data_IF_106602943901
#
_entry.id   IF_106602943901
#
_cell.length_a   1.000
_cell.length_b   1.000
_cell.length_c   1.000
_cell.angle_alpha   90.00
_cell.angle_beta   90.00
_cell.angle_gamma   90.00
#
_symmetry.space_group_name_H-M   'P 1'
#
loop_
_entity.id
_entity.type
_entity.pdbx_description
1 polymer ?
#
# COMPACT_ATOMS: atom_id res chain seq x y z
N UNK A 1 -50.23 -26.89 48.69
CA UNK A 1 -50.52 -27.04 49.95
C UNK A 1 -48.82 -26.24 50.75
N UNK A 2 -49.64 -25.15 50.95
CA UNK A 2 -48.73 -24.09 52.01
C UNK A 2 -47.58 -23.79 51.65
N UNK A 3 -47.43 -22.24 51.02
CA UNK A 3 -47.80 -21.00 51.73
C UNK A 3 -46.05 -21.05 53.08
N UNK A 4 -45.11 -19.81 52.51
CA UNK A 4 -45.19 -18.60 53.39
C UNK A 4 -43.77 -17.73 52.57
N UNK A 5 -43.89 -16.76 52.40
CA UNK A 5 -42.73 -15.32 52.58
C UNK A 5 -42.75 -15.04 54.29
N UNK A 6 -42.33 -13.97 54.73
CA UNK A 6 -41.27 -13.11 54.61
C UNK A 6 -40.21 -12.65 55.82
N UNK A 7 -39.61 -11.86 55.88
CA UNK A 7 -39.37 -10.57 56.81
C UNK A 7 -37.65 -10.10 56.39
N UNK A 8 -37.84 -9.67 56.20
CA UNK A 8 -37.70 -7.36 56.44
C UNK A 8 -36.56 -7.06 57.43
N UNK A 9 -35.51 -6.14 57.30
CA UNK A 9 -35.47 -5.03 58.21
C UNK A 9 -33.74 -5.02 58.61
N UNK A 10 -33.32 -3.73 57.85
CA UNK A 10 -33.04 -2.54 58.28
C UNK A 10 -31.93 -2.48 58.90
N UNK A 11 -30.49 -1.53 58.78
CA UNK A 11 -30.03 -0.86 59.53
C UNK A 11 -28.84 -0.73 60.29
N UNK A 12 -27.54 -0.70 59.66
CA UNK A 12 -26.97 0.84 60.61
C UNK A 12 -26.16 1.01 59.57
N UNK A 13 -26.08 2.21 59.46
CA UNK A 13 -25.22 3.70 58.87
C UNK A 13 -23.40 3.83 60.11
N UNK A 14 -22.54 3.30 58.94
CA UNK A 14 -21.92 4.29 59.69
C UNK A 14 -20.80 4.90 58.52
N UNK A 15 -20.80 6.35 58.61
CA UNK A 15 -19.94 7.54 57.85
C UNK A 15 -18.65 7.11 58.29
N UNK A 16 -17.54 7.04 56.89
CA UNK A 16 -15.88 6.98 57.39
C UNK A 16 -15.66 8.30 55.90
N UNK A 17 -15.72 8.94 56.35
CA UNK A 17 -15.08 10.57 55.53
C UNK A 17 -13.72 9.56 54.89
N UNK A 18 -12.75 9.50 53.93
CA UNK A 18 -12.01 9.47 53.44
C UNK A 18 -11.30 10.14 52.31
N UNK A 19 -10.85 11.32 52.42
CA UNK A 19 -10.20 12.20 51.84
C UNK A 19 -9.67 11.72 50.81
N UNK A 20 -10.15 11.73 49.26
CA UNK A 20 -9.23 11.38 48.45
C UNK A 20 -8.74 12.57 47.29
N UNK A 21 -7.01 12.31 47.75
CA UNK A 21 -6.36 13.74 47.10
C UNK A 21 -6.60 13.22 45.70
N UNK A 22 -7.23 13.95 44.57
CA UNK A 22 -7.12 13.66 42.87
C UNK A 22 -6.00 13.87 42.42
N UNK A 23 -4.94 13.17 42.51
CA UNK A 23 -3.51 13.24 41.61
C UNK A 23 -3.84 13.08 40.30
N UNK A 24 -4.10 14.27 39.55
CA UNK A 24 -4.37 14.68 38.22
C UNK A 24 -3.24 14.38 37.38
N UNK A 25 -2.75 12.95 37.70
CA UNK A 25 -1.68 12.49 36.17
C UNK A 25 -2.19 12.79 34.91
N UNK A 26 -1.08 13.88 34.07
CA UNK A 26 -1.23 14.05 33.04
C UNK A 26 -0.52 13.20 31.95
N UNK A 27 -1.02 12.32 31.45
CA UNK A 27 -1.06 11.19 30.88
C UNK A 27 -0.38 12.42 29.26
N UNK A 28 0.81 12.75 29.22
CA UNK A 28 1.54 13.57 27.94
C UNK A 28 1.55 12.44 27.08
N UNK A 29 0.86 12.27 25.69
CA UNK A 29 0.79 11.57 24.83
C UNK A 29 1.77 12.26 24.46
N UNK A 30 3.24 11.74 24.10
CA UNK A 30 4.36 12.53 23.03
C UNK A 30 3.92 12.36 21.51
N UNK A 31 3.21 12.91 21.39
CA UNK A 31 2.72 12.51 19.37
C UNK A 31 4.30 13.44 19.16
N UNK A 32 5.04 12.21 18.52
CA UNK A 32 6.29 12.30 17.64
C UNK A 32 5.94 12.91 16.30
N UNK A 33 5.71 14.71 16.49
CA UNK A 33 5.67 15.24 15.16
C UNK A 33 7.31 15.22 14.23
N UNK A 34 6.90 14.59 13.43
CA UNK A 34 7.95 14.70 11.97
C UNK A 34 8.18 15.89 11.78
N UNK A 35 9.44 16.96 11.78
CA UNK A 35 9.65 17.85 11.17
C UNK A 35 9.38 17.69 10.29
N UNK A 36 8.23 18.48 9.57
CA UNK A 36 8.45 18.98 8.02
C UNK A 36 9.78 19.86 7.73
N UNK A 37 9.70 19.82 6.77
CA UNK A 37 11.81 20.11 6.27
C UNK A 37 10.96 20.98 5.27
N UNK A 38 10.93 21.98 5.31
CA UNK A 38 11.16 22.89 4.55
C UNK A 38 12.64 23.60 4.10
N UNK A 39 12.82 23.15 2.93
CA UNK A 39 14.36 23.29 2.48
C UNK A 39 13.53 24.89 1.67
N UNK A 40 14.55 25.93 2.09
CA UNK A 40 14.46 27.20 1.56
C UNK A 40 15.44 27.45 0.45
N UNK A 41 14.39 27.69 -0.82
CA UNK A 41 14.96 27.85 -2.21
C UNK A 41 16.42 29.38 -2.29
N UNK A 42 16.88 29.18 -2.82
CA UNK A 42 17.87 29.82 -2.97
C UNK A 42 17.54 31.62 -3.35
N UNK A 43 17.86 32.51 -2.49
CA UNK A 43 17.60 33.54 -2.48
C UNK A 43 18.51 34.13 -2.41
N UNK A 44 19.48 35.13 -3.42
CA UNK A 44 20.50 36.43 -3.87
C UNK A 44 20.27 37.53 -3.20
N UNK A 45 20.36 37.63 -1.97
CA UNK A 45 20.65 39.37 -1.45
C UNK A 45 21.70 39.54 -0.69
N UNK A 46 22.54 40.73 -1.33
CA UNK A 46 23.78 40.68 -0.68
C UNK A 46 23.28 41.79 0.67
N UNK A 47 24.49 41.09 1.55
CA UNK A 47 24.61 42.47 2.78
C UNK A 47 26.02 42.21 2.99
N UNK A 48 27.09 43.41 2.96
CA UNK A 48 28.60 43.18 2.94
C UNK A 48 28.79 43.95 4.26
N UNK A 49 29.71 43.51 4.81
CA UNK A 49 30.32 44.27 6.23
C UNK A 49 30.73 43.67 7.45
N UNK A 50 31.82 43.27 7.44
CA UNK A 50 32.33 43.05 8.96
C UNK A 50 31.80 42.36 9.60
N UNK A 51 32.88 40.85 10.20
CA UNK A 51 32.98 40.69 11.42
C UNK A 51 34.46 39.59 11.72
N UNK A 52 35.47 40.19 11.42
CA UNK A 52 36.62 39.51 11.62
C UNK A 52 36.94 39.24 13.26
N UNK A 53 37.23 37.92 13.82
CA UNK A 53 37.79 37.62 15.32
C UNK A 53 36.46 37.13 16.53
N UNK A 54 36.44 35.80 16.21
CA UNK A 54 36.50 35.07 17.24
C UNK A 54 37.17 33.93 17.06
N UNK A 55 37.37 32.93 18.31
CA UNK A 55 38.35 31.63 17.92
C UNK A 55 37.90 30.59 17.45
N UNK A 56 38.20 29.59 16.71
CA UNK A 56 37.59 28.45 15.93
C UNK A 56 37.40 27.39 16.89
N UNK A 57 36.28 27.38 17.98
CA UNK A 57 35.52 26.59 18.79
C UNK A 57 34.56 25.82 18.64
N UNK A 58 34.45 24.54 18.48
CA UNK A 58 33.91 23.23 17.73
C UNK A 58 32.87 23.96 17.13
N UNK A 59 33.04 23.28 15.38
CA UNK A 59 32.06 23.24 14.57
C UNK A 59 30.68 21.88 15.10
N UNK A 60 29.37 22.96 15.15
CA UNK A 60 29.01 21.90 15.69
C UNK A 60 28.57 20.23 14.44
N UNK A 61 29.06 19.32 15.31
CA UNK A 61 28.62 18.49 14.31
C UNK A 61 27.54 18.00 13.46
N UNK A 62 27.80 18.46 12.19
CA UNK A 62 26.79 17.92 11.01
C UNK A 62 26.02 16.76 11.02
N UNK A 63 24.94 16.65 12.01
CA UNK A 63 24.37 15.48 11.81
C UNK A 63 23.75 14.95 10.31
N UNK A 64 24.58 14.46 9.74
CA UNK A 64 23.95 13.50 8.70
C UNK A 64 22.61 13.56 8.43
N UNK A 65 21.68 14.15 7.62
CA UNK A 65 20.73 14.47 7.32
C UNK A 65 20.93 12.74 6.21
N UNK A 66 19.73 11.27 7.07
CA UNK A 66 19.59 10.60 6.34
C UNK A 66 19.00 9.97 5.11
N UNK A 67 20.19 9.11 4.29
CA UNK A 67 19.72 8.95 3.13
C UNK A 67 18.30 8.30 2.75
N UNK A 68 17.27 9.08 2.00
CA UNK A 68 15.93 8.60 2.00
C UNK A 68 16.24 6.62 2.19
N UNK A 69 17.41 5.75 1.89
CA UNK A 69 17.19 4.42 1.93
C UNK A 69 17.13 4.29 3.20
N UNK A 70 18.02 4.91 4.09
CA UNK A 70 18.28 4.87 5.97
C UNK A 70 17.21 5.04 6.31
N UNK A 71 15.93 6.20 5.62
CA UNK A 71 14.81 6.43 6.27
C UNK A 71 13.93 5.20 6.13
N UNK A 72 13.85 4.60 5.20
CA UNK A 72 12.76 3.52 4.68
C UNK A 72 13.73 2.35 5.62
N UNK A 73 14.56 1.99 6.05
CA UNK A 73 15.25 0.60 7.44
C UNK A 73 15.15 1.41 8.37
N UNK A 74 14.55 2.83 8.92
CA UNK A 74 14.50 3.33 10.18
C UNK A 74 12.83 2.80 10.61
N UNK A 75 12.02 3.50 9.04
CA UNK A 75 10.91 2.70 9.01
C UNK A 75 10.02 1.18 9.93
N UNK A 76 10.77 0.40 8.50
CA UNK A 76 11.04 -0.82 8.93
C UNK A 76 11.45 -1.54 9.90
N UNK A 77 12.89 -1.06 10.45
CA UNK A 77 12.97 -1.20 11.84
C UNK A 77 11.95 -1.00 13.39
N UNK A 78 11.03 0.44 12.94
CA UNK A 78 10.26 0.64 14.07
C UNK A 78 9.09 -0.11 13.79
N UNK A 79 8.30 -0.25 12.53
CA UNK A 79 7.37 -1.54 12.17
C UNK A 79 7.07 -2.94 12.88
N UNK A 80 8.84 -3.22 13.07
CA UNK A 80 8.91 -4.26 13.46
C UNK A 80 9.02 -4.26 15.35
N UNK A 81 9.72 -3.43 15.75
CA UNK A 81 9.91 -2.90 16.95
C UNK A 81 8.31 -2.95 17.59
N UNK A 82 7.45 -1.91 17.20
CA UNK A 82 6.24 -1.94 17.35
C UNK A 82 5.23 -3.16 17.13
N UNK A 83 5.31 -3.80 16.30
CA UNK A 83 5.14 -5.25 16.07
C UNK A 83 5.05 -6.33 16.51
N UNK A 84 6.31 -6.27 17.51
CA UNK A 84 6.97 -7.68 17.48
C UNK A 84 6.31 -9.11 18.02
N UNK A 85 4.79 -9.01 18.24
CA UNK A 85 3.85 -9.80 18.31
C UNK A 85 3.61 -10.24 17.45
N UNK A 86 3.04 -9.91 16.20
CA UNK A 86 2.85 -10.63 14.73
C UNK A 86 3.86 -10.31 13.61
N UNK A 87 4.66 -9.67 13.77
CA UNK A 87 5.82 -9.72 12.67
C UNK A 87 7.32 -9.95 13.62
N UNK A 88 8.13 -10.49 12.36
CA UNK A 88 9.37 -10.72 12.82
C UNK A 88 10.16 -10.37 11.88
N UNK A 89 11.47 -10.17 11.29
CA UNK A 89 12.37 -9.85 10.27
C UNK A 89 12.97 -10.98 9.93
N UNK A 90 12.83 -10.99 8.27
CA UNK A 90 13.55 -11.95 7.79
C UNK A 90 14.89 -11.96 7.29
N UNK A 91 16.27 -12.76 7.14
CA UNK A 91 17.18 -13.02 6.70
C UNK A 91 17.98 -11.02 6.15
N UNK A 92 17.23 -10.33 5.52
CA UNK A 92 17.60 -9.21 4.82
C UNK A 92 16.90 -8.20 6.05
N UNK A 93 16.42 -8.65 6.98
CA UNK A 93 15.72 -7.22 7.33
C UNK A 93 14.81 -6.86 7.26
N UNK A 94 13.67 -7.41 6.40
CA UNK A 94 12.59 -7.24 5.91
C UNK A 94 11.18 -7.83 6.15
N UNK A 95 10.11 -7.12 6.70
CA UNK A 95 9.19 -7.62 7.55
C UNK A 95 8.68 -8.74 7.20
N UNK A 96 8.49 -9.55 8.13
CA UNK A 96 7.47 -10.63 8.03
C UNK A 96 6.53 -10.99 8.81
N UNK A 97 4.98 -12.22 8.46
CA UNK A 97 4.26 -12.60 9.41
C UNK A 97 5.37 -13.29 10.29
N UNK A 98 5.02 -12.83 11.64
CA UNK A 98 5.42 -14.12 12.25
C UNK A 98 5.21 -15.45 12.68
N UNK A 99 6.56 -16.43 12.09
CA UNK A 99 6.20 -17.68 11.58
C UNK A 99 5.08 -17.85 10.65
N UNK A 100 5.19 -17.55 9.55
CA UNK A 100 4.38 -18.14 8.52
C UNK A 100 5.26 -18.22 7.23
N UNK A 101 4.82 -19.18 6.99
CA UNK A 101 5.44 -19.59 5.14
C UNK A 101 4.17 -19.57 4.38
N UNK A 102 4.50 -19.62 3.05
CA UNK A 102 4.01 -19.02 2.23
C UNK A 102 4.32 -20.64 1.15
N UNK A 103 3.21 -21.58 0.38
CA UNK A 103 3.24 -22.31 -0.35
C UNK A 103 2.37 -21.94 -1.61
N UNK A 104 2.99 -21.92 -2.67
CA UNK A 104 2.34 -21.92 -3.83
C UNK A 104 2.06 -23.52 -4.54
N UNK A 105 1.23 -23.68 -4.65
CA UNK A 105 0.52 -24.71 -4.92
C UNK A 105 0.80 -26.32 -4.88
N UNK A 106 1.59 -26.35 -3.40
CA UNK A 106 2.35 -27.53 -3.42
C UNK A 106 1.82 -28.48 -3.55
N UNK A 107 2.32 -29.29 -3.86
CA UNK A 107 1.81 -30.60 -4.25
C UNK A 107 1.54 -31.36 -2.79
N UNK A 108 0.67 -32.68 -3.22
CA UNK A 108 0.69 -33.84 -1.90
C UNK A 108 1.93 -34.06 -1.38
N UNK A 109 3.46 -34.52 -1.83
CA UNK A 109 4.74 -34.58 -1.57
C UNK A 109 5.25 -33.66 -0.64
N UNK A 110 4.97 -32.48 -1.50
CA UNK A 110 5.46 -31.07 -0.66
C UNK A 110 4.74 -31.14 0.21
N UNK A 111 3.37 -30.97 0.57
CA UNK A 111 2.68 -30.81 1.63
C UNK A 111 2.77 -31.79 2.99
N UNK A 112 3.57 -32.72 2.67
CA UNK A 112 3.87 -34.18 3.61
C UNK A 112 5.49 -34.12 4.15
N UNK A 113 5.86 -33.26 3.13
CA UNK A 113 7.37 -33.06 3.47
C UNK A 113 7.28 -31.84 4.47
N UNK A 114 6.29 -30.81 4.40
CA UNK A 114 6.40 -29.44 5.10
C UNK A 114 5.32 -30.34 6.74
N UNK A 115 4.94 -31.28 6.84
CA UNK A 115 4.41 -31.88 8.02
C UNK A 115 5.43 -32.55 8.62
N UNK A 116 6.24 -33.62 7.63
CA UNK A 116 7.07 -33.96 8.31
C UNK A 116 7.98 -33.62 9.01
N UNK A 117 8.50 -32.29 8.39
CA UNK A 117 9.54 -30.89 8.64
C UNK A 117 8.79 -30.18 10.09
N UNK A 118 7.72 -30.86 10.40
CA UNK A 118 6.91 -29.68 11.92
C UNK A 118 5.31 -28.76 11.76
N UNK A 119 5.66 -28.80 10.31
CA UNK A 119 5.26 -27.33 9.50
C UNK A 119 3.35 -27.19 9.75
N UNK A 120 2.62 -26.56 10.30
CA UNK A 120 1.29 -26.93 10.37
C UNK A 120 0.62 -26.39 9.18
N UNK A 121 -0.50 -26.67 8.47
CA UNK A 121 -1.01 -25.30 7.70
C UNK A 121 -2.32 -25.06 8.88
N UNK A 122 -2.00 -23.48 8.65
CA UNK A 122 -3.32 -22.92 8.81
C UNK A 122 -4.30 -22.48 8.23
N UNK A 123 -4.05 -22.43 6.74
CA UNK A 123 -4.96 -22.36 5.57
C UNK A 123 -4.71 -22.73 4.17
N UNK A 124 -4.98 -23.08 3.98
CA UNK A 124 -5.10 -23.81 2.23
C UNK A 124 -6.48 -23.02 1.54
N UNK A 125 -5.81 -21.65 0.77
CA UNK A 125 -6.82 -20.74 0.19
C UNK A 125 -7.09 -21.33 -1.72
N UNK A 126 -8.26 -21.86 -2.27
CA UNK A 126 -7.97 -21.34 -3.56
C UNK A 126 -7.83 -20.48 -4.31
N UNK A 127 -6.98 -20.00 -5.17
CA UNK A 127 -6.93 -18.87 -5.85
C UNK A 127 -7.18 -18.89 -7.21
N UNK A 128 -9.02 -18.99 -6.94
CA UNK A 128 -9.87 -18.92 -8.11
C UNK A 128 -9.22 -17.62 -9.01
N UNK A 129 -9.44 -18.16 -10.99
CA UNK A 129 -9.10 -17.27 -11.58
C UNK A 129 -7.47 -17.61 -11.82
N UNK A 130 -6.38 -17.67 -11.07
CA UNK A 130 -5.31 -17.71 -11.18
C UNK A 130 -4.90 -19.63 -11.25
N UNK A 131 -5.80 -20.49 -11.45
CA UNK A 131 -5.72 -21.91 -11.13
C UNK A 131 -4.58 -22.54 -10.30
N UNK A 132 -4.57 -21.59 -9.35
CA UNK A 132 -3.45 -22.17 -7.96
C UNK A 132 -4.24 -22.14 -7.04
N UNK A 133 -3.53 -22.83 -5.70
CA UNK A 133 -3.33 -22.65 -4.13
C UNK A 133 -2.63 -21.85 -3.26
N UNK A 134 -2.96 -20.94 -2.54
CA UNK A 134 -2.27 -20.84 -1.78
C UNK A 134 -2.30 -21.26 -0.20
N UNK A 135 -1.28 -21.46 -0.18
CA UNK A 135 -1.30 -22.62 1.42
C UNK A 135 -0.34 -21.38 2.08
N UNK A 136 -0.74 -21.29 3.61
CA UNK A 136 -0.41 -20.70 4.76
C UNK A 136 0.40 -21.71 5.58
N UNK A 137 1.68 -21.59 6.13
CA UNK A 137 2.24 -22.70 7.05
C UNK A 137 2.81 -21.75 8.22
N UNK A 138 2.47 -22.41 9.18
CA UNK A 138 3.36 -22.26 10.76
C UNK A 138 4.07 -22.91 11.02
N UNK A 139 4.92 -22.41 11.38
CA UNK A 139 6.23 -22.82 11.94
C UNK A 139 6.09 -23.22 13.71
N UNK A 140 6.58 -24.45 13.51
CA UNK A 140 6.72 -23.94 15.28
C UNK A 140 7.44 -23.43 16.08
N UNK A 141 7.01 -23.19 17.29
CA UNK A 141 7.55 -22.05 18.22
C UNK A 141 8.64 -22.54 18.95
N UNK A 142 10.15 -21.90 18.74
CA UNK A 142 10.90 -21.64 19.25
C UNK A 142 11.93 -22.07 18.00
N UNK A 143 11.13 -22.38 16.44
CA UNK A 143 12.33 -22.47 15.28
C UNK A 143 11.99 -20.96 14.50
N UNK A 144 13.65 -20.85 14.12
CA UNK A 144 13.60 -20.07 13.37
C UNK A 144 13.19 -19.66 11.81
N UNK A 145 12.39 -19.06 11.87
CA UNK A 145 11.87 -19.22 10.65
C UNK A 145 12.29 -19.06 9.13
N UNK A 146 13.64 -18.33 9.27
CA UNK A 146 14.64 -18.52 8.28
C UNK A 146 15.10 -20.10 8.11
N UNK A 147 15.71 -20.97 8.94
CA UNK A 147 15.78 -22.64 9.30
C UNK A 147 14.98 -23.13 8.21
N UNK A 148 13.48 -22.87 9.05
CA UNK A 148 12.44 -23.97 8.37
C UNK A 148 11.80 -23.79 6.98
N UNK A 149 11.99 -22.54 6.41
CA UNK A 149 11.93 -22.32 4.96
C UNK A 149 13.28 -22.97 4.34
N UNK A 150 14.55 -22.57 4.74
CA UNK A 150 15.59 -23.23 4.14
C UNK A 150 15.61 -24.96 3.85
N UNK A 151 15.00 -25.55 5.27
CA UNK A 151 15.08 -27.32 5.30
C UNK A 151 13.49 -27.38 4.23
N UNK A 152 12.55 -26.48 4.19
CA UNK A 152 11.36 -27.25 3.34
C UNK A 152 11.60 -26.91 1.90
N UNK A 153 12.58 -26.03 1.71
CA UNK A 153 13.21 -25.95 0.03
C UNK A 153 14.08 -26.88 -0.05
N UNK A 154 15.41 -27.22 0.85
CA UNK A 154 16.07 -28.64 1.01
C UNK A 154 15.23 -29.81 0.35
N UNK A 155 14.05 -30.50 1.45
CA UNK A 155 12.81 -31.69 1.01
C UNK A 155 12.05 -31.30 -0.21
N UNK A 156 11.69 -30.17 -1.21
CA UNK A 156 10.89 -30.08 -1.80
C UNK A 156 11.64 -28.70 -2.75
N UNK A 157 12.49 -29.39 -3.50
CA UNK A 157 13.27 -28.24 -4.18
C UNK A 157 12.46 -27.59 -5.27
N UNK A 158 11.40 -28.59 -5.90
CA UNK A 158 10.77 -28.01 -7.30
C UNK A 158 9.49 -27.83 -6.59
N UNK A 159 9.30 -27.28 -5.30
CA UNK A 159 8.39 -26.05 -4.57
C UNK A 159 8.38 -24.98 -4.75
N UNK A 160 7.54 -23.97 -4.53
CA UNK A 160 7.42 -22.27 -4.85
C UNK A 160 7.10 -21.99 -3.06
N UNK A 161 7.99 -22.11 -2.35
CA UNK A 161 8.08 -21.24 -0.95
C UNK A 161 8.82 -20.08 -0.99
N UNK A 162 7.92 -19.53 0.23
CA UNK A 162 8.41 -18.12 0.53
C UNK A 162 8.00 -17.51 2.18
N UNK A 163 8.77 -16.29 2.80
CA UNK A 163 8.02 -15.68 3.58
C UNK A 163 6.77 -15.05 3.31
N UNK A 164 5.55 -15.17 4.20
CA UNK A 164 4.70 -13.96 4.04
C UNK A 164 5.22 -12.90 4.38
N UNK A 165 6.16 -11.65 3.55
CA UNK A 165 6.25 -10.40 3.35
C UNK A 165 5.21 -9.65 4.03
N UNK A 166 5.59 -8.43 3.98
CA UNK A 166 4.59 -7.33 4.68
C UNK A 166 4.77 -6.14 3.32
N UNK A 167 3.53 -5.52 2.85
CA UNK A 167 3.97 -4.55 2.09
C UNK A 167 3.25 -3.48 2.76
N UNK A 168 4.25 -1.93 2.34
CA UNK A 168 3.14 -1.02 2.70
C UNK A 168 3.11 -0.29 1.68
N UNK A 169 2.21 1.34 2.06
CA UNK A 169 1.77 2.12 1.37
C UNK A 169 3.44 2.91 0.46
N UNK A 170 3.88 3.41 -0.96
CA UNK A 170 4.35 4.01 -1.60
C UNK A 170 4.74 5.46 -1.17
N UNK A 171 3.87 6.42 -0.10
CA UNK A 171 3.37 7.82 -0.58
C UNK A 171 2.76 8.15 1.12
N UNK A 172 3.46 9.46 0.98
CA UNK A 172 3.00 10.27 2.59
C UNK A 172 1.53 10.94 2.20
N UNK A 173 0.38 10.32 1.97
CA UNK A 173 -0.92 10.36 3.06
C UNK A 173 -0.66 10.93 4.44
N UNK A 174 -1.23 12.24 4.84
CA UNK A 174 -1.23 12.31 5.89
C UNK A 174 -1.93 11.21 6.89
N UNK A 175 -1.31 10.58 7.77
CA UNK A 175 -1.48 9.30 8.70
C UNK A 175 -2.40 10.63 9.76
N UNK A 176 -3.85 10.18 9.42
CA UNK A 176 -4.59 10.47 10.11
C UNK A 176 -5.75 9.00 10.29
N UNK A 177 -4.65 8.28 11.27
CA UNK A 177 -5.94 7.19 12.16
C UNK A 177 -6.67 7.72 12.99
N UNK A 178 -8.16 7.90 12.53
CA UNK A 178 -8.74 8.00 13.16
C UNK A 178 -10.30 8.79 12.46
N UNK A 179 -10.37 7.02 12.27
CA UNK A 179 -11.66 6.35 11.16
C UNK A 179 -12.36 5.57 12.42
N UNK A 180 -13.28 5.20 13.19
CA UNK A 180 -13.90 4.62 13.71
C UNK A 180 -14.49 3.48 12.56
N UNK A 181 -14.93 2.56 12.95
CA UNK A 181 -15.11 1.31 12.09
C UNK A 181 -16.74 1.56 12.17
N UNK A 182 -16.85 1.82 10.44
CA UNK A 182 -18.42 1.67 10.45
C UNK A 182 -18.95 0.35 9.61
N UNK A 183 -19.52 0.04 10.72
CA UNK A 183 -20.09 -0.96 10.32
C UNK A 183 -21.77 -1.14 9.19
N UNK A 184 -21.19 -0.41 7.96
CA UNK A 184 -22.09 -0.13 6.87
C UNK A 184 -21.56 -1.32 5.57
N UNK A 185 -22.40 -2.29 5.40
CA UNK A 185 -22.44 -3.37 4.63
C UNK A 185 -23.40 -2.91 3.36
N UNK A 186 -22.79 -2.29 2.15
CA UNK A 186 -23.14 -1.51 1.10
C UNK A 186 -23.02 -2.82 0.31
N UNK A 187 -24.53 -2.90 -0.30
CA UNK A 187 -24.82 -4.52 -1.66
C UNK A 187 -24.04 -4.27 -2.43
N UNK A 188 -22.95 -5.13 -2.94
CA UNK A 188 -22.24 -5.31 -3.98
C UNK A 188 -23.39 -4.85 -5.37
N UNK A 189 -22.36 -3.15 -6.15
CA UNK A 189 -23.31 -3.60 -7.08
C UNK A 189 -22.84 -4.17 -8.60
N UNK A 190 -24.08 -4.76 -9.00
CA UNK A 190 -23.87 -5.96 -10.32
C UNK A 190 -23.41 -4.77 -11.18
N UNK A 191 -22.43 -5.84 -11.69
CA UNK A 191 -21.39 -5.54 -13.00
C UNK A 191 -22.25 -5.35 -14.80
N UNK A 192 -22.41 -3.97 -14.79
CA UNK A 192 -22.71 -3.64 -16.50
C UNK A 192 -21.69 -4.39 -17.12
N UNK A 193 -22.17 -5.04 -18.12
CA UNK A 193 -21.38 -5.71 -19.18
C UNK A 193 -21.07 -4.54 -19.82
N UNK A 194 -19.43 -4.57 -20.00
CA UNK A 194 -19.08 -3.52 -21.59
C UNK A 194 -18.92 -2.34 -20.02
N UNK A 195 -18.99 -2.14 -19.27
CA UNK A 195 -18.09 -0.79 -18.52
C UNK A 195 -16.69 -0.96 -18.24
N UNK A 196 -16.38 -0.39 -18.06
CA UNK A 196 -14.74 0.30 -17.81
C UNK A 196 -14.91 -0.26 -16.42
N UNK A 197 -13.71 -1.70 -16.20
CA UNK A 197 -13.36 -1.74 -14.89
C UNK A 197 -12.05 -1.67 -14.82
N UNK A 198 -11.68 -1.31 -13.46
CA UNK A 198 -10.41 -0.92 -12.68
C UNK A 198 -9.88 -1.54 -11.40
N UNK A 199 -8.90 -2.18 -11.38
CA UNK A 199 -8.68 -2.73 -10.14
C UNK A 199 -7.77 -1.55 -8.92
N UNK A 200 -7.62 -2.01 -7.71
CA UNK A 200 -7.07 -1.23 -6.66
C UNK A 200 -6.47 -2.30 -5.45
N UNK A 201 -5.81 -2.64 -5.10
CA UNK A 201 -4.92 -3.16 -4.14
C UNK A 201 -4.16 -2.42 -3.46
N UNK A 202 -4.67 -2.21 -2.07
CA UNK A 202 -4.79 -1.11 -1.26
C UNK A 202 -4.50 -1.23 0.16
N UNK A 203 -4.96 0.07 0.94
CA UNK A 203 -5.50 -0.08 2.06
C UNK A 203 -7.23 0.24 1.73
N UNK A 204 -7.92 0.26 2.72
CA UNK A 204 -9.60 0.44 2.46
C UNK A 204 -10.11 2.03 1.96
N UNK A 205 -10.75 1.92 1.40
CA UNK A 205 -11.60 2.87 0.42
C UNK A 205 -12.59 3.69 1.41
N UNK A 206 -12.62 4.69 1.48
CA UNK A 206 -14.11 5.74 2.16
C UNK A 206 -14.84 5.82 0.79
N UNK A 207 -15.92 4.37 0.89
CA UNK A 207 -16.82 4.69 -0.36
C UNK A 207 -17.95 6.02 -0.05
N UNK A 208 -17.70 6.41 1.56
CA UNK A 208 -19.12 7.12 1.85
C UNK A 208 -18.60 8.83 1.50
N UNK A 209 -17.08 8.70 0.84
CA UNK A 209 -17.26 10.07 0.30
C UNK A 209 -17.61 10.76 -0.44
N UNK A 210 -18.18 11.87 -1.03
CA UNK A 210 -18.44 12.54 -1.92
C UNK A 210 -17.90 12.36 -3.28
N UNK A 211 -16.94 12.13 -3.47
CA UNK A 211 -16.05 11.98 -4.61
C UNK A 211 -16.39 10.60 -5.22
N UNK A 212 -17.39 9.75 -4.15
CA UNK A 212 -18.08 8.25 -4.72
C UNK A 212 -18.86 8.03 -5.07
N UNK A 213 -20.33 9.29 -4.69
CA UNK A 213 -21.58 8.86 -5.12
C UNK A 213 -22.04 8.72 -6.13
N UNK A 214 -21.40 8.72 -6.84
CA UNK A 214 -21.80 7.93 -8.37
C UNK A 214 -20.65 7.19 -9.25
N UNK A 215 -20.02 6.88 -8.16
CA UNK A 215 -19.16 5.25 -8.64
C UNK A 215 -19.21 4.29 -8.06
N UNK A 216 -19.43 3.37 -8.94
CA UNK A 216 -19.46 1.77 -8.69
C UNK A 216 -18.22 1.42 -8.08
N UNK A 217 -18.85 0.73 -6.59
CA UNK A 217 -17.30 0.29 -6.12
C UNK A 217 -17.86 -1.45 -5.45
N UNK A 218 -17.02 -2.52 -6.13
CA UNK A 218 -16.76 -3.54 -5.09
C UNK A 218 -16.24 -4.02 -4.63
N UNK A 219 -15.87 -3.97 -3.00
CA UNK A 219 -15.10 -4.98 -2.53
C UNK A 219 -14.57 -6.16 -2.25
N UNK A 220 -13.51 -6.48 -1.33
CA UNK A 220 -12.85 -7.69 -1.19
C UNK A 220 -11.57 -7.11 -0.03
N UNK A 221 -11.81 -8.07 0.67
CA UNK A 221 -10.87 -8.30 2.03
C UNK A 221 -11.45 -7.73 3.42
N UNK A 222 -10.97 -7.92 4.36
CA UNK A 222 -11.71 -7.80 5.63
C UNK A 222 -12.46 -8.26 6.14
N UNK A 223 -13.31 -9.89 5.60
CA UNK A 223 -14.50 -9.97 6.35
C UNK A 223 -15.53 -9.09 5.82
N UNK A 224 -15.35 -8.44 4.90
CA UNK A 224 -16.57 -7.46 4.67
C UNK A 224 -16.64 -6.19 5.51
N UNK A 225 -15.74 -6.09 6.51
CA UNK A 225 -15.91 -5.24 7.50
C UNK A 225 -15.47 -3.85 6.65
N UNK A 226 -15.57 -2.66 6.71
CA UNK A 226 -15.02 -1.50 5.85
C UNK A 226 -13.91 -1.30 6.96
N UNK A 227 -12.73 -0.76 6.58
CA UNK A 227 -11.69 0.27 7.43
C UNK A 227 -11.05 1.11 6.53
N UNK A 228 -12.08 2.50 6.20
CA UNK A 228 -11.73 3.19 5.37
C UNK A 228 -10.51 4.24 5.95
N UNK A 229 -9.18 4.44 5.06
CA UNK A 229 -8.17 4.65 5.20
C UNK A 229 -7.77 5.87 4.47
N UNK A 230 -6.81 6.76 4.75
CA UNK A 230 -6.32 7.64 3.65
C UNK A 230 -5.87 7.47 2.39
N UNK A 231 -5.01 6.77 2.28
CA UNK A 231 -4.05 6.00 1.75
C UNK A 231 -4.94 5.83 0.15
N UNK A 232 -5.80 4.81 0.39
CA UNK A 232 -6.49 3.83 -0.56
C UNK A 232 -7.28 4.47 -1.18
N UNK A 233 -8.24 5.77 0.24
CA UNK A 233 -9.36 6.43 -0.39
C UNK A 233 -8.54 7.74 -1.52
N UNK A 234 -7.30 8.19 -1.52
CA UNK A 234 -6.58 9.38 -1.94
C UNK A 234 -6.28 8.49 -3.72
N UNK A 235 -6.43 6.99 -3.43
CA UNK A 235 -5.54 6.25 -4.98
C UNK A 235 -6.85 6.74 -5.55
N UNK A 236 -8.08 5.76 -4.71
CA UNK A 236 -9.08 5.39 -5.45
C UNK A 236 -9.64 6.57 -6.00
N UNK A 237 -9.61 7.94 -5.56
CA UNK A 237 -10.13 8.68 -6.07
C UNK A 237 -9.56 9.46 -7.02
N UNK A 238 -8.07 9.36 -7.11
CA UNK A 238 -7.46 9.36 -8.74
C UNK A 238 -8.06 9.04 -9.32
N UNK A 239 -8.48 7.59 -9.63
CA UNK A 239 -8.83 6.46 -10.40
C UNK A 239 -10.77 6.75 -10.68
N UNK A 240 -11.18 6.98 -10.19
CA UNK A 240 -12.75 7.19 -10.71
C UNK A 240 -13.75 8.17 -9.78
N UNK A 241 -12.69 9.16 -8.73
CA UNK A 241 -13.41 10.01 -7.76
C UNK A 241 -14.40 11.02 -9.02
N UNK A 242 -15.35 11.00 -8.77
CA UNK A 242 -16.01 12.96 -8.95
C UNK A 242 -17.05 13.32 -8.73
N UNK A 243 -16.64 14.85 -8.14
CA UNK A 243 -17.52 16.03 -7.26
C UNK A 243 -17.29 16.93 -8.23
N UNK A 244 -18.28 18.52 -7.84
CA UNK A 244 -18.05 19.45 -8.06
C UNK A 244 -16.61 19.67 -8.66
N UNK A 245 -15.64 19.75 -7.53
CA UNK A 245 -14.61 20.39 -7.76
C UNK A 245 -13.39 19.44 -7.96
N UNK A 246 -13.88 17.76 -8.05
CA UNK A 246 -12.88 16.75 -7.95
C UNK A 246 -12.97 16.06 -9.41
N UNK A 247 -11.64 15.66 -10.04
CA UNK A 247 -12.13 14.55 -11.20
C UNK A 247 -11.25 13.78 -11.29
N UNK A 248 -11.11 12.40 -11.06
CA UNK A 248 -10.22 11.17 -11.57
C UNK A 248 -10.16 11.44 -12.88
N UNK A 249 -9.27 9.72 -13.26
CA UNK A 249 -8.95 9.86 -14.66
C UNK A 249 -10.51 9.25 -15.23
N UNK A 250 -10.44 8.25 -14.78
CA UNK A 250 -12.11 7.36 -15.27
C UNK A 250 -13.28 7.39 -14.54
N UNK A 251 -14.06 8.28 -13.91
CA UNK A 251 -14.92 8.87 -13.27
C UNK A 251 -16.05 7.66 -13.52
N UNK A 252 -16.14 7.42 -14.56
CA UNK A 252 -17.42 6.20 -15.23
C UNK A 252 -16.92 4.83 -14.75
N UNK A 253 -15.75 4.49 -14.70
CA UNK A 253 -15.26 2.92 -14.55
C UNK A 253 -15.62 2.38 -13.55
N UNK A 254 -15.79 1.29 -13.40
CA UNK A 254 -16.42 0.26 -11.99
C UNK A 254 -15.16 0.25 -11.06
N UNK A 255 -14.73 0.48 -10.07
CA UNK A 255 -13.45 -0.06 -8.69
C UNK A 255 -13.76 -0.63 -8.35
N UNK A 256 -12.64 -2.09 -8.82
CA UNK A 256 -12.80 -2.93 -7.50
C UNK A 256 -11.66 -2.69 -6.42
N UNK A 257 -11.95 -2.64 -5.28
CA UNK A 257 -11.41 -2.10 -4.14
C UNK A 257 -11.00 -3.53 -3.11
N UNK A 258 -9.78 -3.76 -3.39
CA UNK A 258 -9.30 -4.95 -2.38
C UNK A 258 -8.52 -3.92 -0.91
N UNK A 259 -8.90 -4.28 -0.27
CA UNK A 259 -8.21 -3.96 1.66
C UNK A 259 -7.58 -4.95 1.82
N UNK A 260 -6.16 -5.26 1.44
CA UNK A 260 -5.10 -5.86 1.88
C UNK A 260 -4.38 -5.63 3.40
N UNK A 261 -5.04 -4.42 4.22
CA UNK A 261 -4.76 -3.83 5.40
C UNK A 261 -5.39 -4.34 6.51
N UNK A 262 -7.07 -4.43 6.15
CA UNK A 262 -7.78 -4.21 7.20
C UNK A 262 -7.87 -3.73 8.80
N UNK A 263 -7.32 -1.88 8.72
CA UNK A 263 -6.76 -1.50 9.72
C UNK A 263 -5.74 -2.27 10.67
N UNK A 264 -5.42 -2.99 9.90
CA UNK A 264 -3.65 -3.48 10.61
C UNK A 264 -2.71 -2.64 10.28
N UNK A 265 -1.79 -2.10 11.49
CA UNK A 265 -0.99 -0.84 11.26
C UNK A 265 0.66 -1.83 10.81
N UNK A 266 0.35 -3.04 10.76
CA UNK A 266 1.59 -3.86 10.04
C UNK A 266 1.55 -3.65 8.32
N UNK A 267 0.61 -3.16 7.45
CA UNK A 267 0.42 -3.37 6.54
C UNK A 267 -0.07 -4.74 5.54
N UNK A 268 -0.19 -5.05 4.52
CA UNK A 268 -1.07 -6.01 3.51
C UNK A 268 -0.10 -7.19 3.47
N UNK A 269 -0.29 -8.10 3.76
CA UNK A 269 1.32 -9.37 3.59
C UNK A 269 0.94 -9.82 1.81
N UNK A 270 1.32 -10.97 1.65
CA UNK A 270 2.13 -11.60 0.49
C UNK A 270 1.17 -12.16 -0.06
N UNK A 271 0.07 -13.03 1.02
CA UNK A 271 -0.93 -14.05 0.84
C UNK A 271 -2.22 -13.08 0.97
N UNK A 272 -2.33 -12.16 1.27
CA UNK A 272 -3.46 -11.16 0.78
C UNK A 272 -3.46 -10.50 -0.55
N UNK A 273 -2.25 -9.89 -0.68
CA UNK A 273 -2.05 -9.20 -2.55
C UNK A 273 -2.43 -10.56 -3.13
N UNK A 274 -1.86 -11.95 -2.83
CA UNK A 274 -2.34 -12.66 -3.85
C UNK A 274 -3.26 -12.97 -4.24
N UNK A 275 -4.21 -13.11 -3.04
CA UNK A 275 -5.89 -13.19 -2.71
C UNK A 275 -6.99 -12.16 -3.65
N UNK A 276 -6.08 -10.90 -3.16
CA UNK A 276 -7.07 -9.41 -3.94
C UNK A 276 -6.67 -10.11 -5.83
N UNK A 277 -5.50 -10.23 -5.90
CA UNK A 277 -5.05 -10.68 -7.52
C UNK A 277 -6.40 -11.78 -7.86
N UNK A 278 -6.29 -13.02 -7.53
CA UNK A 278 -6.95 -14.06 -8.04
C UNK A 278 -8.58 -13.77 -7.85
N UNK A 279 -9.20 -12.85 -6.91
CA UNK A 279 -10.79 -11.83 -6.65
C UNK A 279 -10.71 -10.65 -8.32
N UNK A 280 -9.54 -10.64 -8.17
CA UNK A 280 -9.59 -9.60 -9.44
C UNK A 280 -9.62 -10.52 -10.21
N UNK A 281 -9.11 -11.17 -10.87
CA UNK A 281 -8.72 -12.75 -11.93
C UNK A 281 -10.26 -12.92 -12.43
N UNK A 282 -11.02 -13.43 -11.41
CA UNK A 282 -12.27 -14.64 -11.35
C UNK A 282 -13.23 -13.06 -11.86
N UNK A 283 -13.18 -12.00 -11.14
CA UNK A 283 -13.83 -10.57 -11.67
C UNK A 283 -13.65 -10.44 -12.79
N UNK A 284 -12.48 -10.89 -13.96
CA UNK A 284 -12.12 -10.27 -14.98
C UNK A 284 -11.86 -8.96 -14.99
N UNK A 285 -11.25 -8.02 -14.11
CA UNK A 285 -10.67 -7.11 -13.94
C UNK A 285 -9.61 -6.88 -14.62
N UNK A 286 -9.46 -5.89 -15.84
CA UNK A 286 -8.11 -6.53 -17.00
C UNK A 286 -6.87 -5.36 -16.42
N UNK A 287 -6.81 -4.55 -15.54
CA UNK A 287 -6.03 -2.89 -15.39
C UNK A 287 -6.10 -3.21 -13.33
N UNK A 288 -5.28 -3.08 -12.75
CA UNK A 288 -5.23 -3.23 -11.67
C UNK A 288 -4.50 -2.43 -11.08
N UNK A 289 -3.95 -1.39 -10.27
CA UNK A 289 -3.30 -0.47 -9.44
C UNK A 289 -2.83 -1.24 -8.40
N UNK A 290 -1.66 -0.86 -7.84
CA UNK A 290 -1.07 -1.38 -6.63
C UNK A 290 -0.36 -0.49 -6.05
N UNK A 291 -0.69 0.40 -5.36
CA UNK A 291 -0.04 2.10 -4.99
C UNK A 291 0.67 1.08 -3.57
N UNK A 292 1.64 -0.12 -3.61
CA UNK A 292 2.18 -0.98 -2.31
C UNK A 292 3.60 -1.01 -2.63
N UNK A 293 4.44 -0.86 -1.67
CA UNK A 293 5.75 -1.53 -2.10
C UNK A 293 6.44 -2.34 -0.88
N UNK A 294 7.16 -3.39 -1.13
CA UNK A 294 8.30 -4.33 -0.74
C UNK A 294 8.87 -4.96 -0.55
N UNK A 295 9.67 -6.37 -0.57
CA UNK A 295 10.89 -6.69 -0.88
C UNK A 295 9.87 -7.58 -2.05
N UNK A 296 11.59 -8.55 -2.91
CA UNK A 296 10.64 -9.57 -3.37
C UNK A 296 10.30 -10.88 -3.05
N UNK A 297 9.17 -11.15 -3.51
CA UNK A 297 8.82 -12.53 -2.96
C UNK A 297 8.35 -13.74 -4.35
N UNK A 298 8.65 -15.18 -3.81
CA UNK A 298 8.63 -15.64 -5.25
C UNK A 298 6.88 -16.39 -5.29
N UNK A 299 6.13 -16.21 -4.27
CA UNK A 299 4.94 -17.12 -4.23
C UNK A 299 4.20 -15.66 -4.90
N UNK A 300 4.27 -14.23 -4.34
CA UNK A 300 3.67 -12.90 -5.38
C UNK A 300 4.40 -13.15 -6.35
N UNK A 301 5.59 -13.62 -6.94
CA UNK A 301 6.15 -13.16 -8.04
C UNK A 301 5.19 -14.54 -9.13
N UNK A 302 4.83 -15.44 -8.38
CA UNK A 302 4.31 -16.65 -9.07
C UNK A 302 2.76 -15.75 -9.70
N UNK A 303 1.90 -15.63 -8.29
CA UNK A 303 0.62 -14.74 -8.79
C UNK A 303 0.86 -13.98 -10.01
N UNK A 304 1.35 -12.72 -9.58
CA UNK A 304 1.68 -11.43 -10.58
C UNK A 304 2.08 -11.92 -12.01
N UNK A 305 3.27 -12.94 -12.21
CA UNK A 305 3.26 -13.78 -13.29
C UNK A 305 2.02 -14.34 -14.18
N UNK A 306 1.14 -15.23 -13.03
CA UNK A 306 -0.18 -15.77 -13.74
C UNK A 306 -0.99 -14.75 -13.85
N UNK A 307 -1.20 -13.46 -13.68
CA UNK A 307 -1.90 -12.62 -14.15
C UNK A 307 -1.59 -11.74 -15.55
N UNK A 308 -0.03 -11.59 -15.29
CA UNK A 308 0.15 -10.54 -16.72
C UNK A 308 0.24 -12.47 -18.05
N UNK A 309 0.67 -13.03 -17.88
CA UNK A 309 0.50 -14.38 -18.70
C UNK A 309 -0.66 -14.61 -19.27
N UNK A 310 -2.05 -13.62 -18.81
CA UNK A 310 -3.57 -13.86 -19.22
C UNK A 310 -3.69 -12.85 -19.62
N UNK A 311 -2.67 -11.67 -19.71
CA UNK A 311 -3.07 -10.78 -20.22
C UNK A 311 -3.83 -9.26 -19.57
N UNK A 312 -4.03 -9.32 -18.03
CA UNK A 312 -4.24 -8.42 -17.08
C UNK A 312 -2.84 -7.27 -17.31
N UNK A 313 -3.09 -6.07 -17.27
CA UNK A 313 -2.12 -5.01 -16.59
C UNK A 313 -1.72 -4.33 -15.18
N UNK A 314 -1.01 -5.18 -14.90
CA UNK A 314 -0.51 -4.81 -13.48
C UNK A 314 0.35 -3.18 -13.64
N UNK A 315 -0.14 -2.24 -12.74
CA UNK A 315 0.40 -1.03 -12.64
C UNK A 315 0.44 -0.41 -11.45
N UNK A 316 2.25 -0.67 -10.86
CA UNK A 316 2.70 -0.23 -9.38
C UNK A 316 3.37 0.76 -9.56
N UNK A 317 3.72 1.54 -8.50
CA UNK A 317 4.54 2.18 -7.50
C UNK A 317 5.49 1.84 -7.87
N UNK A 318 6.89 2.62 -8.45
CA UNK A 318 7.85 2.60 -8.32
C UNK A 318 8.44 2.06 -6.78
N UNK A 319 8.43 2.97 -6.00
CA UNK A 319 8.73 3.32 -4.28
C UNK A 319 9.14 4.09 -4.61
N UNK A 320 9.64 5.03 -3.60
CA UNK A 320 9.84 6.71 -2.95
C UNK A 320 10.91 6.45 -1.95
N UNK A 321 11.99 5.43 -2.13
CA UNK A 321 13.59 5.36 -1.41
C UNK A 321 14.70 5.57 -1.76
N UNK A 322 14.49 6.82 -3.05
CA UNK A 322 15.60 7.42 -3.62
C UNK A 322 15.94 6.98 -5.05
N UNK A 323 16.69 7.43 -5.71
CA UNK A 323 16.79 7.33 -6.89
C UNK A 323 17.99 5.68 -7.19
N UNK A 324 18.99 5.61 -5.70
CA UNK A 324 19.93 4.50 -5.73
C UNK A 324 19.27 3.35 -4.77
N UNK A 325 17.76 3.33 -4.33
CA UNK A 325 17.44 2.09 -3.90
C UNK A 325 17.57 0.87 -4.74
N UNK A 326 17.01 -0.07 -4.07
CA UNK A 326 16.78 -1.37 -4.56
C UNK A 326 15.78 -1.60 -4.94
N UNK A 327 15.55 -2.13 -6.09
CA UNK A 327 14.56 -2.40 -6.80
C UNK A 327 13.47 -2.95 -5.66
N UNK A 328 11.82 -2.32 -5.51
CA UNK A 328 10.71 -2.46 -4.94
C UNK A 328 9.95 -3.00 -5.75
N UNK A 329 8.95 -4.19 -5.19
CA UNK A 329 8.33 -4.97 -5.64
C UNK A 329 6.62 -4.51 -4.64
N UNK A 330 5.75 -4.51 -5.92
CA UNK A 330 5.69 -5.40 -7.41
C UNK A 330 6.04 -4.99 -8.69
N UNK A 331 6.23 -3.26 -8.52
CA UNK A 331 6.92 -2.63 -9.91
C UNK A 331 7.77 -3.54 -10.44
N UNK A 332 8.94 -4.05 -10.02
CA UNK A 332 10.23 -4.68 -10.24
C UNK A 332 9.64 -6.54 -11.05
N UNK A 333 8.70 -6.47 -10.80
CA UNK A 333 8.45 -7.75 -11.13
C UNK A 333 8.06 -7.81 -12.94
N UNK A 334 8.64 -8.73 -13.61
CA UNK A 334 8.65 -8.78 -15.26
C UNK A 334 6.82 -8.61 -15.53
N UNK A 335 7.20 -7.66 -16.55
CA UNK A 335 5.54 -7.69 -17.24
C UNK A 335 4.74 -6.46 -16.41
N UNK A 336 4.90 -6.53 -14.71
CA UNK A 336 4.40 -4.99 -14.51
C UNK A 336 4.80 -3.63 -15.26
N UNK A 337 3.94 -2.75 -15.45
CA UNK A 337 3.89 -1.12 -15.26
C UNK A 337 3.99 -0.12 -14.30
N UNK A 338 5.81 -0.20 -14.08
CA UNK A 338 6.03 0.77 -12.75
C UNK A 338 5.87 2.06 -13.38
N UNK A 339 5.29 2.84 -12.05
CA UNK A 339 5.17 3.91 -12.83
C UNK A 339 6.35 5.22 -11.69
N UNK A 340 6.97 6.44 -12.19
CA UNK A 340 7.42 7.15 -11.29
C UNK A 340 6.69 8.42 -11.10
N UNK A 341 6.55 8.86 -10.39
CA UNK A 341 6.12 10.57 -10.09
C UNK A 341 6.85 11.73 -10.26
N UNK A 342 6.19 12.69 -10.83
CA UNK A 342 6.52 13.88 -11.68
C UNK A 342 5.96 15.36 -10.85
N UNK A 343 7.05 16.07 -10.65
CA UNK A 343 5.94 17.46 -9.88
C UNK A 343 5.56 17.99 -11.30
N UNK A 344 4.78 19.66 -10.73
CA UNK A 344 4.06 19.78 -12.14
C UNK A 344 4.91 20.66 -13.32
N UNK A 345 6.31 20.49 -13.20
CA UNK A 345 7.38 20.91 -14.40
C UNK A 345 8.01 20.02 -14.93
N UNK A 346 7.48 18.77 -14.80
CA UNK A 346 7.67 17.12 -15.33
C UNK A 346 9.11 16.87 -15.12
N UNK A 347 9.51 17.12 -13.61
CA UNK A 347 10.83 16.94 -13.35
C UNK A 347 10.27 15.75 -11.95
N UNK A 348 10.96 14.61 -11.95
CA UNK A 348 11.06 13.39 -11.67
C UNK A 348 11.19 13.79 -10.32
N UNK A 349 10.61 13.12 -9.13
CA UNK A 349 10.22 13.42 -7.34
C UNK A 349 11.88 12.99 -7.27
N UNK A 350 12.58 13.55 -6.49
CA UNK A 350 14.40 13.11 -5.54
C UNK A 350 13.81 12.12 -5.04
N UNK A 351 12.77 11.41 -4.33
CA UNK A 351 12.74 10.32 -3.52
C UNK A 351 12.24 9.45 -4.27
N UNK A 352 11.74 9.44 -5.62
CA UNK A 352 11.33 8.40 -6.25
C UNK A 352 12.32 7.32 -7.01
N UNK A 353 12.23 6.10 -6.79
CA UNK A 353 12.74 5.24 -7.00
C UNK A 353 13.41 5.39 -8.87
N UNK A 354 14.51 4.71 -9.30
CA UNK A 354 14.99 4.99 -10.30
C UNK A 354 15.10 3.26 -11.13
N UNK A 355 15.13 2.44 -12.20
CA UNK A 355 15.89 1.77 -12.86
C UNK A 355 14.82 1.60 -13.85
N UNK A 356 15.10 -0.20 -14.81
CA UNK A 356 14.54 -0.62 -15.72
C UNK A 356 12.89 -0.85 -15.25
N UNK A 357 12.74 -0.89 -14.11
CA UNK A 357 11.25 -1.27 -13.68
C UNK A 357 10.51 -0.15 -14.31
N UNK A 358 10.70 1.12 -14.35
CA UNK A 358 10.71 2.18 -14.43
C UNK A 358 9.58 2.49 -15.79
N UNK A 359 8.26 2.51 -16.39
CA UNK A 359 7.60 2.28 -17.91
C UNK A 359 7.07 3.69 -18.00
N UNK A 360 6.60 3.95 -16.82
CA UNK A 360 5.84 5.53 -17.37
C UNK A 360 5.98 6.53 -15.81
N UNK A 361 5.98 7.48 -15.92
CA UNK A 361 5.97 8.68 -15.48
C UNK A 361 4.49 9.34 -15.14
N UNK A 362 4.36 9.85 -14.13
CA UNK A 362 2.78 10.52 -13.88
C UNK A 362 2.94 11.88 -12.89
N UNK A 363 1.69 12.93 -12.80
CA UNK A 363 1.60 13.37 -11.54
C UNK A 363 1.72 12.86 -10.39
N UNK A 364 2.84 13.20 -9.03
CA UNK A 364 2.63 13.03 -7.96
C UNK A 364 3.03 13.88 -7.30
N UNK A 365 3.13 15.40 -6.96
CA UNK A 365 2.98 16.39 -6.32
C UNK A 365 2.87 17.63 -6.93
N UNK A 366 2.64 18.39 -5.65
CA UNK A 366 1.83 19.64 -5.93
C UNK A 366 0.50 19.49 -6.44
N UNK A 367 -0.24 18.09 -5.82
CA UNK A 367 -1.80 17.56 -5.97
C UNK A 367 -2.49 17.19 -4.88
N UNK A 368 -3.71 17.28 -4.83
CA UNK A 368 -5.01 17.41 -3.70
C UNK A 368 -5.35 15.75 -4.33
N UNK A 369 -6.06 15.22 -2.91
CA UNK A 369 -6.91 14.19 -3.20
C UNK A 369 -8.49 13.86 -2.13
N UNK A 370 -9.01 12.94 -2.34
CA UNK A 370 -9.93 12.86 -1.45
C UNK A 370 -8.80 12.36 -0.04
N UNK A 371 -9.70 12.56 1.08
CA UNK A 371 -9.09 12.24 2.20
C UNK A 371 -10.16 11.36 3.31
N UNK A 372 -10.21 10.29 4.46
CA UNK A 372 -10.92 10.45 5.07
C UNK A 372 -10.67 11.47 6.42
N UNK A 373 -12.14 12.22 6.82
CA UNK A 373 -12.32 12.94 7.39
C UNK A 373 -12.14 14.18 6.84
N UNK A 374 -12.01 15.38 7.99
CA UNK A 374 -11.79 16.48 7.90
C UNK A 374 -10.80 16.90 7.47
N UNK A 375 -10.05 17.98 6.54
CA UNK A 375 -10.93 18.19 5.43
C UNK A 375 -10.91 17.12 4.38
N UNK A 376 -12.16 17.13 3.87
CA UNK A 376 -11.90 16.34 2.76
C UNK A 376 -11.08 15.73 1.77
N UNK A 377 -9.94 16.33 1.33
CA UNK A 377 -9.36 16.61 0.60
C UNK A 377 -8.08 17.41 0.82
N UNK A 378 -6.57 16.83 0.99
CA UNK A 378 -5.58 16.76 1.37
C UNK A 378 -4.35 16.34 0.01
N UNK A 379 -3.23 17.41 0.25
CA UNK A 379 -2.24 17.23 -0.85
C UNK A 379 -1.20 16.16 -0.45
N UNK A 380 -1.20 15.63 -1.62
CA UNK A 380 -0.64 14.10 -1.90
C UNK A 380 0.85 14.31 -2.26
N UNK A 381 1.34 12.96 -2.41
CA UNK A 381 2.90 12.92 -2.67
C UNK A 381 3.62 12.02 -2.99
N UNK A 382 3.82 11.38 -3.93
CA UNK A 382 4.52 9.69 -4.12
C UNK A 382 3.97 9.18 -5.25
N UNK A 383 5.12 8.56 -5.84
CA UNK A 383 4.71 7.26 -6.74
C UNK A 383 3.17 6.26 -6.42
N UNK A 384 2.65 6.34 -5.65
CA UNK A 384 1.43 5.99 -5.09
C UNK A 384 0.75 6.45 -5.73
N UNK A 385 0.63 8.04 -6.06
CA UNK A 385 0.05 8.49 -6.07
C UNK A 385 -0.28 9.17 -7.94
N UNK A 386 1.04 8.52 -8.19
CA UNK A 386 1.44 8.72 -10.08
C UNK A 386 0.32 7.28 -10.87
N UNK A 387 0.44 6.43 -10.32
CA UNK A 387 0.49 5.03 -10.68
C UNK A 387 -0.77 4.58 -10.69
N UNK A 388 -1.93 5.41 -9.82
CA UNK A 388 -3.54 5.02 -10.19
C UNK A 388 -3.96 6.00 -11.68
N UNK A 389 -3.14 6.77 -12.02
CA UNK A 389 -3.65 7.83 -12.88
C UNK A 389 -3.39 7.25 -14.19
N UNK A 390 -2.24 6.27 -14.13
CA UNK A 390 -1.60 5.25 -15.24
C UNK A 390 -2.30 4.15 -15.97
N UNK A 391 -3.19 3.56 -14.21
CA UNK A 391 -4.02 2.55 -14.07
C UNK A 391 -5.50 2.73 -15.27
N UNK A 392 -6.34 4.32 -14.75
CA UNK A 392 -7.01 4.88 -15.12
C UNK A 392 -6.67 4.74 -16.18
N UNK A 393 -6.10 5.47 -16.84
CA UNK A 393 -5.84 5.35 -18.37
C UNK A 393 -5.58 4.56 -19.20
N UNK A 394 -4.74 3.10 -18.88
CA UNK A 394 -4.81 1.74 -19.23
C UNK A 394 -5.99 1.54 -19.53
N UNK A 395 -7.03 1.47 -18.32
CA UNK A 395 -8.48 0.81 -18.22
C UNK A 395 -9.10 1.68 -19.47
N UNK A 396 -9.17 2.48 -19.47
CA UNK A 396 -9.76 3.17 -21.19
C UNK A 396 -9.78 2.65 -22.08
N UNK A 397 -8.60 1.92 -22.30
CA UNK A 397 -7.79 1.54 -23.55
C UNK A 397 -8.10 -0.12 -23.38
N UNK A 398 -8.10 -1.11 -22.20
CA UNK A 398 -8.07 -2.57 -22.20
C UNK A 398 -9.35 -2.88 -21.51
N UNK A 399 -10.29 -3.47 -21.72
CA UNK A 399 -11.23 -3.58 -21.25
C UNK A 399 -11.84 -4.91 -20.95
N UNK A 400 -10.81 -5.85 -21.04
CA UNK A 400 -10.86 -7.56 -21.20
C UNK A 400 -9.22 -7.96 -21.15
N UNK A 401 -9.27 -8.98 -19.87
CA UNK A 401 -7.47 -9.29 -20.69
C UNK A 401 -7.64 -10.18 -21.51
N UNK A 402 -6.44 -9.29 -22.12
CA UNK A 402 -5.60 -10.25 -24.13
C UNK A 402 -3.84 -9.59 -23.76
N UNK A 403 -3.28 -10.50 -23.73
CA UNK A 403 -2.03 -9.77 -24.05
C UNK A 403 -2.11 -9.55 -24.93
N UNK A 404 -2.32 -9.53 -26.54
CA UNK A 404 -2.26 -8.61 -27.69
C UNK A 404 -2.86 -7.09 -27.44
N UNK A 405 -3.61 -7.12 -26.75
CA UNK A 405 -4.45 -5.83 -26.37
C UNK A 405 -3.95 -5.31 -25.32
N UNK A 406 -3.28 -5.79 -23.99
CA UNK A 406 -2.63 -4.92 -23.44
C UNK A 406 -1.06 -4.22 -23.48
N UNK A 407 -0.52 -5.15 -24.43
CA UNK A 407 0.62 -4.52 -25.55
C UNK A 407 0.81 -3.33 -26.28
N UNK A 408 -0.68 -3.17 -26.97
CA UNK A 408 -1.28 -2.09 -27.81
C UNK A 408 -1.73 -0.90 -26.38
N UNK A 409 -2.88 -1.26 -25.70
CA UNK A 409 -2.76 -0.30 -24.90
C UNK A 409 -1.64 0.49 -24.38
N UNK A 410 -0.31 -0.38 -23.54
CA UNK A 410 0.89 0.01 -23.61
C UNK A 410 1.44 1.11 -24.58
N UNK A 411 1.45 0.70 -25.86
CA UNK A 411 1.92 1.09 -27.30
C UNK A 411 0.86 2.40 -27.69
N UNK A 412 -0.01 2.19 -27.05
CA UNK A 412 -0.95 3.86 -27.65
C UNK A 412 -0.74 4.30 -26.21
N UNK A 413 -0.72 4.23 -24.99
CA UNK A 413 -0.22 5.06 -24.01
C UNK A 413 1.05 5.65 -24.45
N UNK A 414 2.17 5.09 -24.70
CA UNK A 414 3.36 5.78 -25.10
C UNK A 414 3.45 6.67 -25.74
N UNK A 415 2.90 6.11 -27.17
CA UNK A 415 2.72 7.75 -28.04
C UNK A 415 1.89 9.04 -27.58
N UNK A 416 0.85 9.12 -26.48
CA UNK A 416 0.59 10.07 -26.11
C UNK A 416 1.87 10.68 -25.02
N UNK A 417 2.67 9.70 -24.65
CA UNK A 417 3.76 10.55 -23.36
C UNK A 417 4.44 11.61 -23.96
N UNK A 418 5.08 12.66 -23.01
CA UNK A 418 5.91 13.54 -23.14
C UNK A 418 7.08 13.32 -22.69
N UNK A 419 7.88 14.07 -22.99
CA UNK A 419 9.53 13.66 -22.27
C UNK A 419 10.56 13.19 -22.81
N UNK A 420 10.05 12.44 -23.89
CA UNK A 420 11.09 11.38 -24.36
C UNK A 420 10.98 11.32 -25.72
N UNK A 421 12.03 11.29 -26.70
CA UNK A 421 11.98 11.09 -27.92
C UNK A 421 11.13 9.67 -28.69
N UNK A 422 10.61 9.44 -29.49
CA UNK A 422 10.14 8.22 -29.76
C UNK A 422 11.20 7.22 -29.92
N UNK A 423 10.65 6.00 -29.39
CA UNK A 423 11.83 4.81 -29.31
C UNK A 423 13.01 5.10 -27.85
N UNK A 424 13.05 6.11 -27.30
CA UNK A 424 13.92 6.26 -26.00
C UNK A 424 13.03 5.67 -24.82
N UNK A 425 13.59 5.04 -24.18
CA UNK A 425 13.49 4.66 -22.83
C UNK A 425 14.34 4.50 -21.32
N UNK A 426 14.11 5.93 -20.64
CA UNK A 426 14.50 6.59 -19.76
C UNK A 426 14.51 5.65 -18.43
N UNK A 427 15.64 5.57 -17.47
CA UNK A 427 15.37 4.88 -15.68
C UNK A 427 14.77 5.72 -15.27
N UNK A 428 14.64 7.07 -15.80
CA UNK A 428 13.85 7.93 -14.48
C UNK A 428 11.94 8.29 -14.93
N UNK A 429 11.28 8.39 -16.55
CA UNK A 429 10.27 8.01 -16.91
C UNK A 429 10.21 7.27 -17.96
N UNK A 430 10.72 6.15 -18.08
CA UNK A 430 10.28 4.79 -18.93
C UNK A 430 10.27 5.53 -20.37
N UNK A 431 8.80 5.26 -20.75
CA UNK A 431 8.19 5.60 -22.02
C UNK A 431 7.97 7.50 -22.36
N UNK A 432 7.74 7.93 -20.83
CA UNK A 432 7.59 9.00 -20.72
C UNK A 432 6.37 9.93 -19.90
N UNK A 433 6.11 10.57 -19.82
CA UNK A 433 5.12 11.61 -18.74
C UNK A 433 3.41 11.35 -19.89
N UNK A 434 3.03 10.77 -18.63
CA UNK A 434 1.65 11.12 -19.06
C UNK A 434 0.54 11.32 -18.28
N UNK A 435 -0.46 11.86 -18.39
CA UNK A 435 -1.97 12.23 -17.34
C UNK A 435 -1.49 13.84 -16.98
N UNK A 436 -0.53 14.64 -17.18
CA UNK A 436 -0.55 15.67 -16.65
C UNK A 436 -1.72 16.53 -16.24
N UNK A 437 -2.66 16.18 -17.64
CA UNK A 437 -3.85 17.15 -17.73
C UNK A 437 -4.94 16.92 -16.16
N UNK A 438 -4.48 15.90 -15.31
CA UNK A 438 -5.43 15.35 -14.20
C UNK A 438 -4.65 15.56 -12.98
N UNK A 439 -3.60 16.38 -13.07
CA UNK A 439 -3.45 17.15 -11.69
C UNK A 439 -4.13 17.88 -11.07
N UNK A 440 -4.92 17.98 -10.25
CA UNK A 440 -5.84 18.75 -9.67
C UNK A 440 -5.05 19.44 -8.44
N UNK A 441 -5.09 21.07 -8.46
CA UNK A 441 -3.94 21.62 -7.84
C UNK A 441 -4.97 22.27 -6.47
N UNK A 442 -3.66 22.09 -5.65
CA UNK A 442 -4.40 22.55 -4.37
C UNK A 442 -5.07 23.72 -3.91
N UNK A 443 -4.99 25.24 -4.77
CA UNK A 443 -5.90 25.71 -5.01
C UNK A 443 -7.04 25.62 -5.55
N UNK A 444 -7.70 24.99 -6.06
CA UNK A 444 -8.59 24.36 -6.97
C UNK A 444 -9.81 23.45 -6.42
N UNK A 445 -9.57 23.51 -5.15
CA UNK A 445 -10.61 22.60 -4.23
C UNK A 445 -10.97 24.02 -2.99
#
# INVERSE_FOLDING_TARGET
MKRKTPLDRRVARRLVSVLTLALAGSAASAQIRLPSINLPGPGLGQVGGDLLREPLGRLPVVREVPSVQALRQIQVRSLLRQHRDVLEADPRGEPVVRQEILAWSPSPAGLAAARAAGLAVLEQRPLEGLDAVMVVLRVPAGVAIAAALAQLRALDPAGTYDFNHVYTGSGAAGSGADGAPSAKVLPAPSRQHGATAVGLVDSGVDAGHDVFADAAVSRWGCGNVLHPDAHGTAVAALMVGQSTHFRGVAPKAHLYAADIYCNSGTGGSADKIAGALAWMAREQVPVINMSIVGPPNQTLERAVGAMVKRGYLLVAAVGNDGPAADPLYPASYPGVVGVSAVDKRGRVLPEAARGKQVMFAAPGHHMVSASVGAPPYKPVRGTSFAAPIVAALLAGQHVRPDTAAAARAISTLATKAAGQRPGEVSNETGLGIVGQQFRVEPGSL
#
